data_IF_119316347766
#
_entry.id   IF_119316347766
#
_cell.length_a   1.000
_cell.length_b   1.000
_cell.length_c   1.000
_cell.angle_alpha   90.00
_cell.angle_beta   90.00
_cell.angle_gamma   90.00
#
_symmetry.space_group_name_H-M   'P 1'
#
loop_
_entity.id
_entity.type
_entity.pdbx_description
1 polymer ?
#
# COMPACT_ATOMS: atom_id res chain seq x y z
N UNK A 1 0.03 1.38 3.71
CA UNK A 1 -1.35 0.95 5.20
C UNK A 1 -1.71 -0.23 4.35
N UNK A 2 -2.05 -0.33 3.41
CA UNK A 2 -2.99 -1.95 2.77
C UNK A 2 -1.84 -2.80 3.23
N UNK A 3 -0.73 -2.58 2.32
CA UNK A 3 0.45 -3.78 2.54
C UNK A 3 0.90 -3.92 3.99
N UNK A 4 1.19 -3.12 4.14
CA UNK A 4 1.59 -3.08 5.78
C UNK A 4 0.74 -4.20 6.93
N UNK A 5 -0.72 -3.68 6.66
CA UNK A 5 -1.95 -4.65 7.55
C UNK A 5 -1.81 -5.76 6.73
N UNK A 6 -1.89 -5.92 5.92
CA UNK A 6 -2.24 -7.30 5.11
C UNK A 6 -0.70 -8.12 5.80
N UNK A 7 0.44 -7.83 5.16
CA UNK A 7 1.51 -8.16 5.80
C UNK A 7 1.17 -8.88 7.55
N UNK A 8 0.94 -7.80 8.31
CA UNK A 8 0.93 -7.57 10.14
C UNK A 8 0.23 -9.00 10.32
N UNK A 9 -1.52 -8.99 9.38
CA UNK A 9 -2.53 -9.99 9.41
C UNK A 9 -1.92 -11.94 9.26
N UNK A 10 -0.96 -11.49 7.66
CA UNK A 10 -0.68 -12.90 7.41
C UNK A 10 0.64 -13.08 8.76
N UNK A 11 1.17 -12.77 8.93
CA UNK A 11 2.76 -13.03 9.96
C UNK A 11 2.12 -13.14 11.06
N UNK A 12 0.92 -12.08 11.71
CA UNK A 12 0.78 -13.14 13.07
C UNK A 12 -0.09 -13.70 12.79
N UNK A 13 -1.07 -14.49 12.32
CA UNK A 13 -1.51 -15.84 11.32
C UNK A 13 -1.00 -16.72 11.57
N UNK A 14 0.11 -16.66 10.63
CA UNK A 14 0.99 -17.84 10.05
C UNK A 14 2.17 -18.21 10.88
N UNK A 15 2.43 -17.54 11.69
CA UNK A 15 3.30 -17.69 13.19
C UNK A 15 2.93 -18.40 14.12
N UNK A 16 1.12 -17.88 14.74
CA UNK A 16 0.35 -18.67 15.11
C UNK A 16 -0.13 -19.99 14.74
N UNK A 17 0.29 -20.44 13.74
CA UNK A 17 -0.25 -21.84 13.46
C UNK A 17 1.09 -22.75 13.17
N UNK A 18 2.25 -21.90 13.76
CA UNK A 18 3.37 -22.61 13.77
C UNK A 18 4.55 -22.85 12.98
N UNK A 19 4.23 -21.60 11.57
CA UNK A 19 5.24 -21.43 10.18
C UNK A 19 6.38 -20.62 10.81
N UNK A 20 7.22 -21.01 10.28
CA UNK A 20 8.51 -20.22 10.92
C UNK A 20 8.14 -19.23 9.36
N UNK A 21 7.83 -18.17 9.66
CA UNK A 21 7.73 -16.82 8.91
C UNK A 21 8.60 -15.63 8.93
N UNK A 22 8.74 -15.07 8.74
CA UNK A 22 9.51 -13.42 8.07
C UNK A 22 8.44 -12.27 7.11
N UNK A 23 9.00 -11.15 7.38
CA UNK A 23 8.31 -10.37 6.95
C UNK A 23 9.14 -9.42 6.25
N UNK A 24 8.96 -9.68 4.93
CA UNK A 24 10.43 -8.15 3.92
C UNK A 24 8.94 -7.17 3.76
N UNK A 25 9.19 -5.76 3.59
CA UNK A 25 8.47 -4.58 2.95
C UNK A 25 9.50 -4.08 2.09
N UNK A 26 9.47 -3.99 0.59
CA UNK A 26 10.74 -3.33 0.33
C UNK A 26 10.50 -2.11 0.47
N UNK A 27 11.78 -1.29 -0.04
CA UNK A 27 12.20 -0.33 0.09
C UNK A 27 11.65 0.73 -0.75
N UNK A 28 10.89 1.98 -0.81
CA UNK A 28 10.15 2.61 -2.07
C UNK A 28 11.10 2.90 -3.09
N UNK A 29 12.37 3.49 -2.21
CA UNK A 29 13.24 4.28 -3.61
C UNK A 29 14.34 3.03 -4.35
N UNK A 30 14.90 2.57 -3.16
CA UNK A 30 15.85 1.32 -3.67
C UNK A 30 15.34 0.32 -4.45
N UNK A 31 14.52 -0.29 -3.70
CA UNK A 31 13.72 -1.44 -4.41
C UNK A 31 12.38 -0.98 -5.71
N UNK A 32 11.57 -0.15 -5.35
CA UNK A 32 10.62 -0.32 -6.50
C UNK A 32 9.58 -0.30 -5.28
N UNK A 33 8.34 -1.09 -6.21
CA UNK A 33 6.90 -1.23 -5.53
C UNK A 33 6.83 -2.61 -5.75
N UNK A 34 6.71 -3.50 -5.06
CA UNK A 34 6.18 -4.95 -4.75
C UNK A 34 7.28 -5.64 -4.93
N UNK A 35 7.20 -6.95 -5.25
CA UNK A 35 8.11 -8.17 -5.47
C UNK A 35 9.14 -7.71 -6.17
N UNK A 36 10.44 -8.10 -6.07
CA UNK A 36 11.47 -8.09 -7.21
C UNK A 36 12.73 -8.93 -7.31
N UNK A 37 13.54 -9.25 -8.25
CA UNK A 37 14.15 -10.35 -8.08
C UNK A 37 15.20 -10.37 -7.09
N UNK A 38 15.87 -9.41 -6.68
CA UNK A 38 17.10 -9.04 -5.26
C UNK A 38 16.51 -9.67 -3.79
N UNK A 39 15.33 -9.03 -3.78
CA UNK A 39 14.53 -9.84 -2.37
C UNK A 39 14.27 -11.47 -2.16
N UNK A 40 13.99 -11.78 -3.99
CA UNK A 40 13.40 -13.47 -3.84
C UNK A 40 15.01 -13.82 -3.98
N UNK A 41 15.65 -13.73 -4.36
CA UNK A 41 17.44 -14.27 -4.79
C UNK A 41 17.63 -14.25 -3.20
N UNK A 42 17.78 -12.99 -2.44
CA UNK A 42 18.32 -12.73 -0.58
C UNK A 42 16.61 -13.56 -0.16
N UNK A 43 15.63 -13.88 0.14
CA UNK A 43 15.16 -14.99 0.61
C UNK A 43 15.57 -16.49 0.43
N UNK A 44 15.96 -16.79 -1.18
CA UNK A 44 16.33 -18.49 -1.31
C UNK A 44 17.92 -18.90 -0.48
N UNK A 45 18.66 -17.06 -0.62
CA UNK A 45 20.37 -17.50 0.00
C UNK A 45 19.91 -17.86 1.61
N UNK A 46 18.71 -17.15 1.58
CA UNK A 46 18.74 -17.11 3.60
C UNK A 46 17.59 -18.43 4.20
N UNK A 47 17.62 -19.49 2.56
CA UNK A 47 16.86 -21.17 3.01
C UNK A 47 15.06 -21.15 3.22
N UNK A 48 14.81 -19.48 2.44
CA UNK A 48 13.36 -19.39 2.23
C UNK A 48 12.63 -20.17 1.31
N UNK A 49 12.20 -21.11 1.35
CA UNK A 49 11.17 -22.20 0.51
C UNK A 49 10.07 -21.32 -0.23
N UNK A 50 9.05 -20.42 0.60
CA UNK A 50 7.91 -20.20 -0.20
C UNK A 50 7.70 -18.58 0.36
N UNK A 51 7.60 -17.94 -1.06
CA UNK A 51 7.24 -16.70 -0.76
C UNK A 51 5.69 -16.68 -0.44
N UNK A 52 4.81 -15.87 -0.28
CA UNK A 52 3.76 -15.28 0.48
C UNK A 52 3.84 -13.36 0.26
N UNK A 53 3.30 -13.44 -1.43
CA UNK A 53 3.00 -11.99 -1.28
C UNK A 53 1.69 -11.74 -1.07
N UNK A 54 1.65 -9.80 -0.50
CA UNK A 54 0.49 -9.58 -0.19
C UNK A 54 0.19 -8.06 -0.65
N UNK A 55 -0.89 -7.74 -0.98
CA UNK A 55 -0.74 -6.06 -1.32
C UNK A 55 -0.21 -6.08 -3.10
N UNK A 56 0.09 -6.81 -3.33
CA UNK A 56 0.91 -7.03 -5.18
C UNK A 56 1.24 -8.32 -5.34
N UNK A 57 1.73 -8.53 -6.85
CA UNK A 57 2.15 -9.54 -7.22
C UNK A 57 1.09 -10.16 -8.38
N UNK A 58 0.29 -9.85 -8.72
CA UNK A 58 -1.10 -10.08 -10.08
C UNK A 58 -0.30 -9.46 -11.40
N UNK A 59 0.66 -8.75 -11.09
CA UNK A 59 1.69 -8.07 -12.22
C UNK A 59 2.79 -8.29 -12.57
N UNK A 60 3.20 -9.00 -11.33
CA UNK A 60 4.77 -9.62 -11.07
C UNK A 60 5.27 -10.80 -11.98
N UNK A 61 4.92 -10.86 -13.31
CA UNK A 61 5.39 -12.13 -13.97
C UNK A 61 6.50 -12.46 -13.89
N UNK A 62 7.45 -11.81 -14.01
CA UNK A 62 8.89 -11.77 -14.22
C UNK A 62 9.78 -12.45 -13.21
N UNK A 63 9.21 -11.53 -11.56
CA UNK A 63 9.53 -11.90 -10.79
C UNK A 63 8.85 -13.36 -10.21
N UNK A 64 8.10 -14.05 -10.60
CA UNK A 64 7.26 -14.99 -10.39
C UNK A 64 8.22 -16.37 -11.19
N UNK A 65 8.29 -15.65 -12.00
CA UNK A 65 9.02 -17.02 -13.53
C UNK A 65 10.41 -17.14 -12.57
N UNK A 66 11.14 -16.21 -11.83
CA UNK A 66 12.50 -16.13 -11.68
C UNK A 66 12.21 -16.93 -10.32
N UNK A 67 11.37 -16.67 -9.12
CA UNK A 67 11.10 -17.53 -7.91
C UNK A 67 11.06 -19.08 -8.19
N UNK A 68 10.69 -19.02 -9.30
CA UNK A 68 9.76 -20.62 -9.84
C UNK A 68 11.02 -21.20 -10.67
N UNK A 69 12.15 -20.39 -10.61
CA UNK A 69 13.28 -21.24 -11.50
C UNK A 69 14.51 -21.57 -10.43
N UNK A 70 14.08 -20.42 -9.35
CA UNK A 70 14.77 -21.07 -7.90
C UNK A 70 14.58 -22.20 -7.39
N UNK A 71 12.87 -22.94 -8.07
CA UNK A 71 12.57 -24.08 -7.31
C UNK A 71 11.90 -23.57 -6.11
N UNK A 72 11.72 -21.76 -5.91
CA UNK A 72 10.80 -21.85 -4.77
C UNK A 72 8.99 -21.83 -4.72
N UNK A 73 8.18 -21.90 -3.99
CA UNK A 73 6.88 -21.79 -3.98
C UNK A 73 6.63 -20.42 -4.04
N UNK A 74 5.66 -20.19 -4.89
CA UNK A 74 5.06 -19.00 -4.78
C UNK A 74 4.07 -18.86 -4.71
N UNK A 75 3.10 -17.87 -3.56
CA UNK A 75 1.67 -17.89 -3.50
C UNK A 75 1.17 -16.28 -3.70
N UNK A 76 0.60 -16.13 -4.75
CA UNK A 76 0.52 -14.55 -4.70
C UNK A 76 -0.89 -14.00 -4.24
N UNK A 77 -1.39 -13.36 -3.42
CA UNK A 77 -2.47 -12.61 -2.84
C UNK A 77 -2.28 -11.07 -3.23
N UNK A 78 -3.41 -10.69 -3.67
CA UNK A 78 -3.42 -9.65 -4.32
C UNK A 78 -4.68 -8.85 -5.07
N UNK A 79 -5.43 -7.38 -4.72
CA UNK A 79 -6.68 -7.03 -4.94
C UNK A 79 -6.56 -6.33 -5.68
N UNK A 80 -5.73 -6.16 -6.55
CA UNK A 80 -5.30 -4.90 -8.07
C UNK A 80 -5.74 -5.64 -9.34
N UNK A 81 -6.07 -5.09 -10.33
CA UNK A 81 -6.93 -5.24 -11.18
C UNK A 81 -6.20 -5.81 -11.71
N UNK A 82 -6.64 -7.55 -12.79
CA UNK A 82 -6.13 -8.59 -13.08
C UNK A 82 -5.69 -7.89 -14.38
N UNK A 83 -4.32 -7.63 -14.96
CA UNK A 83 -3.68 -7.36 -16.43
C UNK A 83 -4.19 -8.06 -17.33
N UNK A 84 -4.98 -7.14 -18.58
CA UNK A 84 -5.15 -7.92 -19.53
C UNK A 84 -4.51 -7.64 -20.82
N UNK A 85 -4.75 -8.13 -22.29
CA UNK A 85 -4.63 -7.97 -23.60
C UNK A 85 -5.58 -7.84 -24.13
N UNK A 86 -5.88 -6.70 -25.06
CA UNK A 86 -6.91 -6.34 -26.10
C UNK A 86 -6.80 -7.47 -27.40
N UNK A 87 -7.90 -8.60 -27.73
CA UNK A 87 -7.53 -9.37 -28.77
C UNK A 87 -9.00 -8.92 -29.42
N UNK A 88 -9.28 -9.35 -30.79
CA UNK A 88 -10.29 -9.12 -31.70
C UNK A 88 -11.35 -10.06 -31.16
N UNK A 89 -10.86 -11.56 -29.98
CA UNK A 89 -12.10 -12.36 -29.07
C UNK A 89 -12.29 -11.79 -27.96
N UNK A 90 -11.55 -10.43 -27.71
CA UNK A 90 -12.17 -9.53 -26.18
C UNK A 90 -10.91 -9.85 -25.59
N UNK A 91 -11.18 -9.39 -24.04
CA UNK A 91 -9.89 -9.62 -23.11
C UNK A 91 -9.17 -10.52 -22.89
N UNK A 92 -8.04 -10.54 -22.84
CA UNK A 92 -7.23 -11.72 -22.56
C UNK A 92 -6.70 -11.88 -20.86
N UNK A 93 -6.74 -12.13 -19.95
CA UNK A 93 -6.65 -11.66 -19.01
C UNK A 93 -5.30 -12.68 -18.80
N UNK A 94 -4.02 -12.17 -18.17
CA UNK A 94 -2.56 -12.42 -18.27
C UNK A 94 -2.70 -12.34 -16.25
N UNK A 95 -2.45 -13.77 -16.01
CA UNK A 95 -2.24 -14.40 -14.68
C UNK A 95 -0.96 -15.01 -14.22
N UNK A 96 -0.09 -14.40 -13.38
CA UNK A 96 1.34 -15.03 -13.18
C UNK A 96 1.23 -16.06 -12.84
N UNK A 97 2.58 -17.06 -13.53
CA UNK A 97 2.12 -18.60 -13.15
C UNK A 97 2.73 -18.84 -11.70
N UNK A 98 2.07 -18.77 -10.74
CA UNK A 98 2.53 -18.93 -9.49
C UNK A 98 1.83 -20.24 -9.08
N UNK A 99 2.55 -20.66 -7.79
CA UNK A 99 1.51 -21.91 -7.83
C UNK A 99 0.04 -21.88 -6.73
N UNK A 100 0.08 -20.79 -6.46
CA UNK A 100 -1.44 -20.26 -6.17
C UNK A 100 -1.89 -18.93 -6.78
N UNK A 101 -2.63 -18.22 -7.21
CA UNK A 101 -3.18 -16.53 -7.38
C UNK A 101 -4.39 -16.52 -6.53
N UNK A 102 -4.54 -16.07 -5.32
CA UNK A 102 -5.50 -15.22 -4.62
C UNK A 102 -5.87 -14.05 -4.86
N UNK A 103 -6.96 -13.68 -6.15
CA UNK A 103 -7.24 -11.96 -6.06
C UNK A 103 -8.98 -12.81 -6.73
N UNK A 104 -9.74 -11.81 -5.82
CA UNK A 104 -10.86 -12.09 -5.92
C UNK A 104 -11.75 -11.53 -7.64
N UNK A 105 -10.89 -10.60 -7.88
CA UNK A 105 -10.76 -9.91 -9.36
C UNK A 105 -10.79 -10.41 -10.64
N UNK A 106 -10.23 -12.21 -10.05
CA UNK A 106 -9.85 -12.91 -11.58
C UNK A 106 -11.42 -13.08 -12.58
N UNK A 107 -11.56 -13.61 -13.53
CA UNK A 107 -12.46 -13.76 -14.34
C UNK A 107 -13.30 -14.71 -13.59
N UNK A 108 -13.20 -15.70 -13.13
CA UNK A 108 -13.49 -16.98 -12.87
C UNK A 108 -13.72 -17.26 -11.31
N UNK A 109 -13.60 -15.88 -10.80
CA UNK A 109 -13.84 -16.04 -9.18
C UNK A 109 -14.96 -15.61 -8.76
N UNK A 110 -15.35 -16.58 -7.66
CA UNK A 110 -17.03 -16.57 -7.80
C UNK A 110 -17.06 -15.84 -6.21
N UNK A 111 -16.19 -15.16 -5.97
CA UNK A 111 -16.16 -14.14 -4.38
C UNK A 111 -17.14 -13.31 -4.93
N UNK A 112 -18.64 -12.55 -4.04
CA UNK A 112 -19.18 -12.20 -4.74
C UNK A 112 -19.12 -10.58 -4.38
N UNK A 113 -18.18 -10.16 -3.52
CA UNK A 113 -17.99 -8.91 -3.32
C UNK A 113 -16.27 -8.37 -3.52
N UNK A 114 -16.15 -7.53 -4.76
CA UNK A 114 -15.02 -7.69 -5.88
C UNK A 114 -14.14 -5.92 -5.58
N UNK A 115 -14.57 -5.87 -4.45
CA UNK A 115 -14.41 -4.13 -3.45
C UNK A 115 -13.26 -4.34 -2.67
N UNK A 116 -12.75 -5.31 -2.66
CA UNK A 116 -12.20 -6.02 -1.06
C UNK A 116 -10.70 -5.21 -0.90
N UNK A 117 -9.67 -4.61 -0.26
CA UNK A 117 -8.41 -4.00 -0.48
C UNK A 117 -7.46 -5.37 0.12
N UNK A 118 -6.29 -5.41 -0.17
CA UNK A 118 -5.39 -6.38 -0.14
C UNK A 118 -5.31 -6.70 1.47
N UNK A 119 -5.49 -6.26 2.57
CA UNK A 119 -5.31 -6.78 3.73
C UNK A 119 -6.90 -7.42 4.09
N UNK A 120 -8.12 -7.86 3.17
CA UNK A 120 -9.04 -7.93 3.35
C UNK A 120 -8.90 -9.38 2.59
N UNK A 121 -8.18 -9.74 1.53
CA UNK A 121 -7.90 -11.25 0.66
C UNK A 121 -6.87 -11.36 1.76
N UNK A 122 -6.26 -10.99 2.50
CA UNK A 122 -5.01 -11.77 3.37
C UNK A 122 -6.06 -12.08 4.56
N UNK A 123 -6.68 -11.14 5.07
CA UNK A 123 -7.87 -11.85 6.15
C UNK A 123 -8.90 -12.83 5.91
N UNK A 124 -9.07 -12.98 4.59
CA UNK A 124 -9.76 -14.05 4.00
C UNK A 124 -9.08 -15.25 4.42
N UNK A 125 -7.49 -15.32 3.24
CA UNK A 125 -6.80 -16.47 3.31
C UNK A 125 -6.72 -17.16 4.72
N UNK A 126 -6.76 -16.41 5.31
CA UNK A 126 -6.45 -16.65 6.87
C UNK A 126 -7.40 -16.84 7.75
N UNK A 127 -8.92 -17.12 7.42
CA UNK A 127 -10.13 -17.10 7.86
C UNK A 127 -10.33 -18.68 7.48
N UNK A 128 -9.96 -19.08 5.85
CA UNK A 128 -10.15 -20.28 5.22
C UNK A 128 -8.93 -20.96 6.08
N UNK A 129 -7.71 -21.15 6.58
CA UNK A 129 -6.82 -21.60 6.93
C UNK A 129 -7.25 -22.10 8.02
N UNK A 130 -7.18 -21.41 8.99
CA UNK A 130 -7.90 -21.22 10.53
C UNK A 130 -8.61 -22.15 10.30
N UNK A 131 -9.78 -22.44 9.38
CA UNK A 131 -10.91 -22.82 9.82
C UNK A 131 -10.66 -24.82 9.33
N UNK A 132 -9.61 -24.21 8.39
CA UNK A 132 -9.15 -26.05 7.93
C UNK A 132 -8.47 -26.74 8.96
N UNK A 133 -7.29 -25.80 9.86
CA UNK A 133 -6.89 -26.19 10.80
C UNK A 133 -7.58 -26.73 12.62
N UNK A 134 -9.24 -26.09 12.48
CA UNK A 134 -9.90 -26.33 13.63
C UNK A 134 -9.89 -25.60 14.24
N UNK A 135 -8.77 -23.93 14.24
CA UNK A 135 -8.90 -23.19 15.30
C UNK A 135 -9.99 -22.11 14.85
N UNK A 136 -10.26 -21.71 16.37
CA UNK A 136 -11.54 -20.81 16.31
C UNK A 136 -11.66 -19.39 15.44
N UNK A 137 -12.51 -18.94 14.90
CA UNK A 137 -12.65 -17.67 14.01
C UNK A 137 -12.64 -16.88 14.78
N UNK A 138 -12.91 -16.92 16.44
CA UNK A 138 -12.70 -15.58 17.58
C UNK A 138 -11.03 -15.10 17.22
N UNK A 139 -9.82 -15.62 17.13
CA UNK A 139 -8.32 -15.35 16.89
C UNK A 139 -8.34 -14.30 15.72
N UNK A 140 -9.05 -14.94 14.69
CA UNK A 140 -9.40 -14.59 13.45
C UNK A 140 -9.96 -12.92 13.35
N UNK A 141 -11.07 -12.76 13.88
CA UNK A 141 -12.07 -11.90 14.24
C UNK A 141 -10.89 -10.75 14.99
N UNK A 142 -9.97 -10.59 15.89
CA UNK A 142 -9.34 -9.82 16.55
C UNK A 142 -8.10 -9.30 15.74
N UNK A 143 -8.28 -9.46 14.01
CA UNK A 143 -7.30 -9.21 13.54
C UNK A 143 -8.36 -7.41 12.45
N UNK A 144 -9.59 -7.70 12.74
CA UNK A 144 -10.55 -6.67 11.87
C UNK A 144 -10.22 -5.26 12.20
N UNK A 145 -9.47 -4.90 13.43
CA UNK A 145 -9.01 -3.50 12.98
C UNK A 145 -8.41 -3.14 12.21
N UNK A 146 -7.15 -3.99 12.19
CA UNK A 146 -5.65 -3.61 10.68
C UNK A 146 -6.69 -3.74 9.72
N UNK A 147 -7.59 -5.17 9.21
CA UNK A 147 -8.60 -4.73 7.86
C UNK A 147 -9.14 -3.70 7.88
N UNK A 148 -9.92 -2.97 9.18
CA UNK A 148 -10.73 -1.78 8.87
C UNK A 148 -9.65 -0.77 8.54
N UNK A 149 -8.59 -0.52 9.44
CA UNK A 149 -7.35 0.47 9.02
C UNK A 149 -6.79 0.23 7.60
N UNK A 150 -6.69 -0.75 7.01
CA UNK A 150 -6.33 -0.76 5.39
C UNK A 150 -7.41 -0.60 4.58
N UNK A 151 -9.01 -1.20 4.58
CA UNK A 151 -9.97 -0.73 4.05
C UNK A 151 -9.98 1.12 3.93
N UNK A 152 -10.18 1.86 5.18
CA UNK A 152 -10.26 2.54 5.07
C UNK A 152 -9.31 3.66 4.25
N UNK A 153 -8.18 3.40 4.40
CA UNK A 153 -6.58 3.79 4.14
C UNK A 153 -6.41 3.68 2.54
N UNK A 154 -6.91 2.42 1.83
CA UNK A 154 -7.05 2.13 0.57
C UNK A 154 -8.07 2.87 -0.31
N UNK A 155 -8.60 3.32 0.17
CA UNK A 155 -10.01 3.97 -0.03
C UNK A 155 -10.78 3.25 -1.17
N UNK A 156 -11.27 2.21 -0.36
CA UNK A 156 -12.09 1.44 -0.83
C UNK A 156 -13.54 2.01 -0.86
N UNK A 157 -14.82 1.75 -1.46
CA UNK A 157 -15.67 1.84 -1.22
C UNK A 157 -16.32 1.18 0.01
N UNK A 158 -16.93 1.94 0.88
CA UNK A 158 -17.51 1.54 2.30
C UNK A 158 -18.76 0.90 2.26
N UNK A 159 -19.15 -0.19 1.38
CA UNK A 159 -20.38 -0.23 1.03
C UNK A 159 -20.35 -2.00 1.58
N UNK A 160 -21.44 -2.87 1.19
CA UNK A 160 -21.22 -3.82 1.45
C UNK A 160 -20.60 -4.84 3.09
N UNK A 161 -19.34 -5.58 2.25
CA UNK A 161 -18.35 -6.09 3.13
C UNK A 161 -17.42 -5.37 4.15
N UNK A 162 -16.99 -4.21 2.93
CA UNK A 162 -16.05 -3.03 3.86
C UNK A 162 -16.78 -2.36 4.87
N UNK A 163 -18.48 -2.23 4.48
CA UNK A 163 -18.89 -0.93 5.67
C UNK A 163 -18.81 -2.08 6.73
N UNK A 164 -19.08 -3.59 6.69
CA UNK A 164 -19.01 -3.93 7.98
C UNK A 164 -17.98 -3.89 8.57
N UNK A 165 -16.58 -4.35 7.88
CA UNK A 165 -15.32 -4.69 8.35
C UNK A 165 -15.16 -3.38 9.43
N UNK A 166 -15.19 -2.07 8.64
CA UNK A 166 -14.81 -0.92 9.24
C UNK A 166 -16.00 -0.58 10.47
N UNK A 167 -17.15 -0.84 9.72
CA UNK A 167 -17.92 -0.82 11.13
C UNK A 167 -17.37 -1.55 12.74
N UNK A 168 -16.97 -2.44 12.10
CA UNK A 168 -17.02 -3.85 13.42
C UNK A 168 -15.85 -3.45 13.75
N UNK A 169 -14.30 -3.11 13.13
CA UNK A 169 -12.97 -2.99 13.69
C UNK A 169 -13.04 -1.59 14.12
N UNK A 170 -13.70 -0.45 13.97
CA UNK A 170 -13.73 0.50 14.78
C UNK A 170 -14.21 0.46 16.03
N UNK A 171 -15.13 -0.41 16.43
CA UNK A 171 -15.70 -0.87 17.71
C UNK A 171 -14.71 -2.15 18.21
N UNK A 172 -13.77 -2.27 17.50
CA UNK A 172 -13.32 -3.12 18.10
C UNK A 172 -11.71 -2.31 18.66
N UNK A 173 -11.35 -1.32 17.81
CA UNK A 173 -10.20 -0.64 18.36
C UNK A 173 -10.46 -0.07 19.65
N UNK A 174 -11.66 0.32 20.10
CA UNK A 174 -11.67 1.01 20.95
C UNK A 174 -11.75 -0.23 22.33
N UNK A 175 -11.63 -0.98 22.41
CA UNK A 175 -11.50 -2.22 23.10
C UNK A 175 -9.87 -2.70 23.26
N UNK A 176 -9.47 -2.76 21.91
CA UNK A 176 -8.20 -3.27 21.47
C UNK A 176 -6.92 -3.35 22.42
N UNK A 177 -6.42 -4.24 23.18
CA UNK A 177 -5.07 -3.97 23.60
C UNK A 177 -4.05 -4.49 23.43
N UNK A 178 -4.02 -4.55 21.53
CA UNK A 178 -2.54 -4.65 20.96
C UNK A 178 -2.02 -3.36 21.35
N UNK A 179 -0.45 -3.49 22.32
CA UNK A 179 -0.02 -2.64 22.25
C UNK A 179 0.75 -1.06 21.52
N UNK A 180 1.45 -1.91 20.02
CA UNK A 180 1.49 -0.98 18.63
C UNK A 180 0.72 0.07 18.04
N UNK A 181 -1.08 -0.75 18.16
CA UNK A 181 -1.87 -0.03 17.86
C UNK A 181 -2.44 1.32 19.12
N UNK A 182 -2.27 1.18 20.14
CA UNK A 182 -2.58 1.84 21.20
C UNK A 182 -1.75 2.73 21.29
N UNK A 183 -0.56 2.53 21.19
CA UNK A 183 0.70 3.35 21.43
C UNK A 183 0.45 4.48 20.17
N UNK A 184 0.25 3.70 18.68
CA UNK A 184 -0.29 5.27 17.55
C UNK A 184 -1.34 5.79 17.86
N UNK A 185 -2.56 5.19 18.48
CA UNK A 185 -3.79 6.11 18.89
C UNK A 185 -2.87 7.35 19.88
N UNK A 186 -2.37 6.60 20.74
CA UNK A 186 -1.97 7.91 22.00
C UNK A 186 -0.83 8.95 21.46
N UNK A 187 0.02 8.65 20.39
CA UNK A 187 1.27 9.23 20.02
C UNK A 187 0.28 10.50 19.33
N UNK A 188 -1.06 10.17 18.68
CA UNK A 188 -1.83 10.58 17.72
C UNK A 188 -2.80 11.81 18.34
N UNK A 189 -2.96 11.37 19.67
CA UNK A 189 -3.28 12.42 20.57
C UNK A 189 -5.23 12.07 20.32
N UNK A 190 -5.33 10.92 20.15
CA UNK A 190 -7.05 10.57 19.63
C UNK A 190 -7.72 9.91 20.87
N UNK A 191 -8.77 10.52 21.24
CA UNK A 191 -9.52 9.83 21.86
C UNK A 191 -9.97 8.51 21.30
N UNK A 192 -9.88 7.30 21.94
CA UNK A 192 -10.00 5.89 21.58
C UNK A 192 -11.48 5.88 21.33
N UNK A 193 -12.42 6.60 21.94
CA UNK A 193 -14.01 6.37 22.45
C UNK A 193 -14.37 6.95 21.65
N UNK A 194 -13.66 8.10 21.00
CA UNK A 194 -14.73 8.63 19.92
C UNK A 194 -13.61 8.73 18.43
N UNK A 195 -13.45 7.43 18.05
CA UNK A 195 -12.28 6.98 16.89
C UNK A 195 -13.81 6.93 16.30
N UNK A 196 -13.16 7.11 14.74
CA UNK A 196 -14.07 7.01 13.40
C UNK A 196 -13.13 6.68 12.50
N UNK A 197 -13.63 6.60 11.01
CA UNK A 197 -13.12 6.68 9.79
C UNK A 197 -12.01 7.35 8.93
N UNK A 198 -12.42 9.25 9.87
CA UNK A 198 -11.54 9.89 9.47
C UNK A 198 -10.36 10.06 10.26
N UNK A 199 -10.02 9.85 11.33
CA UNK A 199 -9.22 9.32 12.16
C UNK A 199 -7.68 8.19 11.38
N UNK A 200 -9.14 7.19 11.13
CA UNK A 200 -8.03 6.40 10.69
C UNK A 200 -7.85 6.83 9.21
N UNK A 201 -8.14 7.46 8.28
CA UNK A 201 -7.86 7.69 6.87
C UNK A 201 -6.71 8.69 6.98
N UNK A 202 -7.15 9.90 8.01
CA UNK A 202 -6.44 11.72 8.17
C UNK A 202 -5.37 11.62 9.33
N UNK A 203 -5.42 10.31 9.83
CA UNK A 203 -4.55 10.91 11.33
C UNK A 203 -3.77 9.56 11.21
N UNK A 204 -3.98 8.35 11.09
CA UNK A 204 -3.20 7.01 11.99
C UNK A 204 -2.81 6.59 10.09
N UNK A 205 -3.70 6.49 9.51
CA UNK A 205 -2.67 5.97 8.37
C UNK A 205 -1.80 6.66 7.55
N UNK A 206 -1.76 8.24 7.57
CA UNK A 206 -0.61 9.01 6.82
C UNK A 206 0.47 8.96 7.90
N UNK A 207 0.48 8.25 9.13
CA UNK A 207 1.63 8.31 10.05
C UNK A 207 2.30 6.84 9.44
N UNK A 208 1.52 5.78 9.49
CA UNK A 208 1.82 4.47 9.15
C UNK A 208 2.43 4.95 7.51
N UNK A 209 2.04 5.62 6.37
CA UNK A 209 2.42 5.68 5.25
C UNK A 209 3.98 6.14 5.17
N UNK A 210 4.00 7.41 6.35
CA UNK A 210 5.16 8.28 6.07
C UNK A 210 6.25 7.87 6.32
N UNK A 211 6.24 6.41 7.23
CA UNK A 211 7.81 5.55 7.11
C UNK A 211 7.98 5.41 5.94
N UNK A 212 7.08 4.47 5.01
CA UNK A 212 7.43 4.01 3.26
C UNK A 212 7.62 5.39 2.83
N UNK A 213 7.62 6.54 2.87
CA UNK A 213 8.16 7.89 2.44
C UNK A 213 9.07 7.96 1.97
N UNK A 214 9.66 8.47 3.61
CA UNK A 214 10.91 9.23 4.35
C UNK A 214 11.67 8.55 5.09
N UNK A 215 11.19 7.35 5.08
CA UNK A 215 12.05 5.77 5.76
C UNK A 215 11.80 4.62 5.61
N UNK A 216 11.47 3.31 6.06
CA UNK A 216 11.32 2.60 5.89
C UNK A 216 9.62 2.10 6.61
N UNK A 217 8.66 0.85 5.40
CA UNK A 217 7.65 0.87 5.88
C UNK A 217 7.97 -0.12 7.00
N UNK A 218 9.14 -0.81 7.34
CA UNK A 218 9.46 -1.54 8.02
C UNK A 218 9.35 -1.14 9.65
N UNK A 219 9.35 0.15 9.74
CA UNK A 219 9.22 0.72 11.07
C UNK A 219 7.64 0.27 11.72
N UNK A 220 6.63 0.66 10.52
CA UNK A 220 5.27 0.54 10.66
C UNK A 220 4.84 -0.88 11.68
N UNK A 221 5.51 -1.83 10.41
CA UNK A 221 5.46 -3.36 11.11
C UNK A 221 5.92 -3.86 12.01
N UNK A 222 7.15 -3.15 12.41
CA UNK A 222 7.85 -3.53 13.70
C UNK A 222 6.40 -2.94 14.42
N UNK A 223 6.32 -1.25 14.70
CA UNK A 223 5.47 -1.07 15.64
C UNK A 223 3.70 -2.12 15.67
N UNK A 224 4.03 -2.23 14.77
CA UNK A 224 2.36 -3.40 14.76
C UNK A 224 2.68 -4.83 15.47
N UNK A 225 3.76 -5.10 15.30
CA UNK A 225 4.10 -6.32 16.21
C UNK A 225 4.79 -6.46 17.41
N UNK A 226 4.77 -5.14 17.85
CA UNK A 226 5.26 -4.85 19.20
C UNK A 226 4.60 -5.50 20.48
N UNK A 227 4.89 -5.56 21.93
CA UNK A 227 4.62 -6.19 22.53
C UNK A 227 4.79 -5.51 23.81
N UNK A 228 6.20 -4.73 23.74
CA UNK A 228 6.63 -3.89 24.57
C UNK A 228 5.86 -2.22 24.98
N UNK A 229 5.27 -1.81 25.65
CA UNK A 229 4.92 -0.73 25.32
C UNK A 229 5.76 0.37 25.31
N UNK A 230 6.79 0.79 26.12
CA UNK A 230 8.39 1.65 26.21
C UNK A 230 8.55 1.88 24.28
N UNK A 231 8.90 0.93 23.97
CA UNK A 231 9.36 0.46 22.41
C UNK A 231 8.50 0.68 21.66
N UNK A 232 7.11 0.47 22.17
CA UNK A 232 6.16 1.10 21.03
C UNK A 232 6.07 2.27 21.02
N UNK A 233 6.00 3.08 22.27
CA UNK A 233 5.43 4.17 22.63
C UNK A 233 7.13 4.82 21.71
N UNK A 234 7.91 4.29 21.47
CA UNK A 234 9.25 5.68 21.04
C UNK A 234 9.01 5.33 19.24
N UNK A 235 8.58 3.87 18.90
CA UNK A 235 8.01 3.32 17.58
C UNK A 235 7.01 4.78 17.16
N UNK A 236 5.81 4.87 17.74
CA UNK A 236 4.37 5.64 17.22
C UNK A 236 4.76 6.83 17.10
N UNK A 237 5.89 7.40 18.28
CA UNK A 237 6.37 8.24 18.48
C UNK A 237 7.14 9.13 17.09
N UNK A 238 7.81 8.17 16.53
CA UNK A 238 9.06 8.21 15.45
C UNK A 238 7.93 7.98 14.50
N UNK A 239 7.06 7.29 14.02
CA UNK A 239 6.43 7.75 13.04
C UNK A 239 4.97 9.15 13.07
N UNK A 240 5.10 9.27 14.07
CA UNK A 240 4.03 10.42 14.16
C UNK A 240 5.00 11.90 13.71
N UNK A 241 6.30 11.79 14.20
CA UNK A 241 7.04 12.76 13.92
C UNK A 241 7.94 13.03 11.87
N UNK A 242 7.45 11.65 11.37
CA UNK A 242 7.84 11.59 10.59
C UNK A 242 6.52 12.08 9.17
N UNK A 243 5.55 11.76 9.51
CA UNK A 243 4.38 12.44 9.34
C UNK A 243 3.82 13.98 9.27
N UNK A 244 4.33 14.64 10.42
CA UNK A 244 4.29 15.77 10.76
C UNK A 244 5.79 16.13 10.23
N UNK A 245 6.94 15.73 9.43
CA UNK A 245 7.91 16.35 8.54
C UNK A 245 7.46 16.29 7.38
N UNK A 246 6.83 14.87 6.94
CA UNK A 246 6.21 14.89 5.71
C UNK A 246 5.31 16.02 4.89
N UNK A 247 4.44 16.41 5.97
CA UNK A 247 3.07 17.46 6.01
C UNK A 247 3.79 18.76 6.09
N UNK A 248 4.53 19.06 6.33
CA UNK A 248 5.88 20.27 6.61
C UNK A 248 6.44 20.33 4.91
N UNK A 249 7.05 19.24 4.35
CA UNK A 249 7.92 19.38 3.02
C UNK A 249 6.37 19.39 2.31
N UNK A 250 5.67 18.82 2.08
CA UNK A 250 4.59 18.85 1.36
C UNK A 250 3.53 20.03 1.38
N UNK A 251 3.74 20.96 2.12
CA UNK A 251 3.19 21.91 2.40
C UNK A 251 3.98 22.93 1.60
N UNK A 252 5.46 23.37 2.38
CA UNK A 252 6.34 24.10 1.30
C UNK A 252 6.57 23.78 -0.11
N UNK A 253 6.75 22.50 -0.19
CA UNK A 253 6.52 22.20 -1.94
C UNK A 253 5.66 22.54 -2.64
N UNK A 254 4.08 22.81 -1.84
CA UNK A 254 3.13 23.02 -2.68
C UNK A 254 2.85 24.21 -2.89
N UNK A 255 3.30 24.86 -2.09
CA UNK A 255 3.64 26.61 -1.86
C UNK A 255 4.21 27.01 -2.70
N UNK A 256 6.04 26.55 -3.23
CA UNK A 256 6.34 26.82 -4.05
C UNK A 256 6.15 26.04 -5.49
N UNK A 257 5.08 25.09 -5.70
CA UNK A 257 5.24 24.75 -7.21
C UNK A 257 3.70 25.88 -7.56
N UNK A 258 3.22 25.98 -6.65
CA UNK A 258 1.75 27.06 -6.70
C UNK A 258 1.75 28.87 -7.31
N UNK A 259 3.50 28.84 -6.84
CA UNK A 259 3.98 30.02 -7.02
C UNK A 259 4.63 29.66 -8.74
N UNK A 260 5.18 28.80 -9.08
CA UNK A 260 5.66 28.57 -10.54
C UNK A 260 4.77 28.68 -11.15
N UNK A 261 3.38 27.62 -10.82
CA UNK A 261 2.59 27.74 -11.44
C UNK A 261 1.86 29.35 -12.23
N UNK A 262 1.98 29.84 -11.47
CA UNK A 262 1.32 31.50 -11.80
C UNK A 262 1.77 32.11 -12.84
N UNK A 263 2.97 32.11 -13.42
CA UNK A 263 4.00 32.13 -14.53
C UNK A 263 3.62 31.04 -15.74
N UNK A 264 2.69 29.88 -15.58
CA UNK A 264 2.50 29.10 -16.64
C UNK A 264 0.93 29.55 -17.09
N UNK A 265 0.94 29.71 -18.72
CA UNK A 265 -0.46 29.55 -19.28
C UNK A 265 -1.10 28.59 -19.66
N UNK A 266 -0.08 27.10 -19.91
CA UNK A 266 -0.45 26.45 -20.54
C UNK A 266 -1.67 25.58 -19.69
N UNK A 267 -2.14 24.33 -20.35
CA UNK A 267 -3.78 23.67 -20.04
C UNK A 267 -2.94 22.56 -19.02
N UNK A 268 -1.25 22.07 -19.16
CA UNK A 268 -1.14 20.84 -18.17
C UNK A 268 0.42 21.17 -17.78
N UNK A 269 0.30 21.68 -16.55
CA UNK A 269 1.14 22.07 -15.38
C UNK A 269 2.46 21.04 -15.54
N UNK A 270 3.74 21.65 -15.99
CA UNK A 270 4.84 21.08 -15.83
C UNK A 270 5.72 21.67 -14.65
N UNK A 271 5.89 20.94 -13.51
CA UNK A 271 6.42 21.63 -12.41
C UNK A 271 8.10 21.51 -11.92
N UNK A 272 8.67 21.78 -12.20
CA UNK A 272 10.16 21.21 -12.08
C UNK A 272 10.59 21.90 -10.37
N UNK A 273 10.63 20.77 -9.27
CA UNK A 273 10.75 21.34 -8.11
C UNK A 273 12.26 20.43 -7.65
N UNK A 274 13.40 21.02 -7.48
CA UNK A 274 14.71 20.67 -7.94
C UNK A 274 15.03 19.88 -6.31
N UNK A 275 14.66 20.03 -5.42
CA UNK A 275 14.96 19.94 -3.92
C UNK A 275 13.70 18.89 -3.46
N UNK A 276 13.02 18.92 -4.22
CA UNK A 276 11.65 18.07 -3.90
C UNK A 276 11.55 16.34 -3.47
N UNK A 277 11.39 16.07 -1.93
CA UNK A 277 11.63 14.51 -2.30
C UNK A 277 10.72 13.45 -3.27
N UNK A 278 11.59 12.87 -3.96
CA UNK A 278 10.50 12.08 -4.71
C UNK A 278 9.06 11.80 -4.15
N UNK A 279 9.07 11.12 -3.25
CA UNK A 279 8.27 10.29 -2.60
C UNK A 279 7.05 11.15 -2.10
N UNK A 280 6.41 12.96 -2.40
CA UNK A 280 6.15 13.50 -2.18
C UNK A 280 5.80 14.41 -2.98
N UNK A 281 6.61 14.23 -4.62
CA UNK A 281 6.25 14.96 -5.73
C UNK A 281 4.51 14.80 -5.87
N UNK A 282 3.94 13.39 -5.92
CA UNK A 282 2.59 13.42 -6.39
C UNK A 282 1.73 13.79 -5.17
N UNK A 283 1.74 14.10 -3.99
CA UNK A 283 0.82 14.56 -3.20
C UNK A 283 0.77 15.90 -3.48
N UNK A 284 2.07 17.00 -3.75
CA UNK A 284 1.99 18.08 -4.24
C UNK A 284 1.10 18.32 -5.35
N UNK A 285 1.53 17.61 -6.68
CA UNK A 285 0.45 17.32 -7.74
C UNK A 285 -1.06 17.59 -7.57
N UNK A 286 -1.25 16.42 -6.20
CA UNK A 286 -2.55 16.15 -6.07
C UNK A 286 -2.95 17.60 -5.58
N UNK A 287 -2.25 18.71 -4.74
CA UNK A 287 -3.04 19.79 -4.19
C UNK A 287 -2.86 21.36 -5.23
N UNK A 288 -1.68 20.85 -6.32
CA UNK A 288 -1.67 21.44 -7.23
C UNK A 288 -3.07 21.81 -8.16
N UNK A 289 -2.95 20.37 -8.46
CA UNK A 289 -4.50 19.92 -9.33
C UNK A 289 -5.45 20.37 -9.07
N UNK A 290 -6.05 20.25 -7.61
CA UNK A 290 -6.91 20.62 -6.94
C UNK A 290 -7.08 22.40 -6.72
N UNK A 291 -6.19 22.86 -6.50
CA UNK A 291 -6.10 24.40 -6.96
C UNK A 291 -6.12 25.79 -8.10
N UNK A 292 -5.29 24.36 -8.44
CA UNK A 292 -5.37 25.01 -10.38
C UNK A 292 -6.24 24.84 -11.14
N UNK A 293 -7.18 23.50 -10.68
CA UNK A 293 -8.25 22.62 -11.95
C UNK A 293 -7.33 22.44 -13.19
N UNK A 294 -6.32 22.00 -13.25
CA UNK A 294 -5.41 21.53 -14.02
C UNK A 294 -4.89 20.21 -14.00
N UNK A 295 -4.30 19.20 -14.95
CA UNK A 295 -3.41 18.33 -14.94
C UNK A 295 -2.22 19.23 -14.49
N UNK A 296 -1.31 17.97 -13.58
CA UNK A 296 -0.37 18.29 -12.97
C UNK A 296 0.61 17.26 -13.00
N UNK A 297 1.91 17.89 -13.27
CA UNK A 297 3.25 16.57 -13.34
C UNK A 297 4.50 17.02 -12.52
N UNK A 298 4.83 16.87 -10.98
CA UNK A 298 5.73 17.47 -10.56
C UNK A 298 7.12 16.66 -10.98
N UNK A 299 8.15 17.25 -11.21
CA UNK A 299 9.53 16.67 -11.51
C UNK A 299 10.33 16.95 -10.32
N UNK A 300 10.87 16.21 -9.86
CA UNK A 300 12.12 16.36 -9.29
C UNK A 300 13.24 15.09 -9.54
N UNK A 301 14.40 16.05 -8.97
CA UNK A 301 15.86 15.26 -8.68
C UNK A 301 15.71 13.97 -8.52
N UNK A 302 16.30 12.96 -8.63
CA UNK A 302 16.28 11.40 -7.96
C UNK A 302 17.87 11.36 -7.98
N UNK A 303 18.30 10.04 -7.63
CA UNK A 303 19.58 9.85 -7.86
C UNK A 303 19.98 9.53 -9.20
N UNK A 304 19.56 9.26 -10.43
CA UNK A 304 20.21 8.66 -11.44
C UNK A 304 19.25 9.43 -12.72
N UNK A 305 18.28 10.24 -12.36
CA UNK A 305 17.35 10.95 -13.42
C UNK A 305 16.29 11.84 -12.51
N UNK A 306 15.66 12.61 -13.24
CA UNK A 306 14.83 13.34 -13.01
C UNK A 306 13.45 12.38 -13.07
N UNK A 307 12.78 12.54 -11.98
CA UNK A 307 11.18 11.49 -11.59
C UNK A 307 10.00 12.37 -11.20
N UNK A 308 8.93 12.27 -12.07
CA UNK A 308 7.93 12.85 -12.19
C UNK A 308 6.78 12.08 -11.78
N UNK A 309 5.92 13.17 -11.03
CA UNK A 309 4.78 12.66 -10.45
C UNK A 309 3.38 13.19 -10.97
N UNK A 310 2.43 12.61 -11.93
CA UNK A 310 1.63 13.04 -12.54
C UNK A 310 0.04 13.07 -11.79
N UNK A 311 -0.63 13.87 -12.29
CA UNK A 311 -2.36 13.86 -11.37
C UNK A 311 -3.05 14.43 -12.47
N UNK A 312 -4.28 13.95 -12.83
CA UNK A 312 -4.86 14.43 -14.13
C UNK A 312 -6.36 15.06 -13.68
N UNK A 313 -6.81 15.64 -14.32
CA UNK A 313 -8.17 15.88 -13.76
C UNK A 313 -9.54 14.86 -15.11
N UNK A 314 -10.31 15.02 -14.60
CA UNK A 314 -11.72 14.27 -14.99
C UNK A 314 -11.64 14.09 -16.97
N UNK A 315 -11.13 15.10 -17.73
CA UNK A 315 -11.30 15.71 -18.53
C UNK A 315 -10.41 15.28 -19.69
N UNK A 316 -9.19 14.48 -18.42
CA UNK A 316 -7.89 14.73 -19.54
C UNK A 316 -6.96 13.49 -19.38
N UNK A 317 -7.10 12.38 -20.04
CA UNK A 317 -6.10 10.77 -20.04
C UNK A 317 -4.63 11.30 -19.97
N UNK A 318 -4.34 11.44 -18.87
CA UNK A 318 -2.80 11.71 -18.91
C UNK A 318 -1.93 10.67 -19.19
N UNK A 319 -2.33 9.62 -19.44
CA UNK A 319 -1.93 8.21 -19.31
C UNK A 319 -1.62 8.11 -21.26
N UNK A 320 -2.91 8.05 -21.83
CA UNK A 320 -3.06 8.02 -23.27
C UNK A 320 -2.05 9.62 -23.93
N UNK A 321 -1.74 10.60 -23.42
CA UNK A 321 -1.58 11.64 -23.72
C UNK A 321 -0.05 11.75 -23.21
N UNK A 322 0.42 10.74 -22.60
CA UNK A 322 2.22 10.50 -22.19
C UNK A 322 2.78 9.57 -23.11
N UNK A 323 1.30 8.70 -23.90
CA UNK A 323 1.85 7.39 -24.40
C UNK A 323 2.42 7.94 -25.98
N UNK A 324 2.05 9.20 -26.36
CA UNK A 324 1.70 10.16 -27.83
C UNK A 324 3.45 10.90 -27.72
N UNK A 325 4.28 10.73 -26.42
CA UNK A 325 5.33 11.37 -26.57
C UNK A 325 6.11 10.17 -25.30
N UNK A 326 6.34 9.11 -25.33
CA UNK A 326 6.85 8.26 -25.06
C UNK A 326 8.24 8.12 -24.89
N UNK A 327 8.80 8.85 -26.31
CA UNK A 327 10.42 8.95 -26.17
C UNK A 327 11.21 9.96 -25.79
N UNK A 328 10.36 10.38 -25.31
CA UNK A 328 10.74 12.19 -23.82
C UNK A 328 11.03 10.90 -22.94
N UNK A 329 10.38 9.75 -22.40
CA UNK A 329 11.05 9.36 -21.07
C UNK A 329 11.72 7.88 -21.22
N UNK A 330 12.02 7.59 -20.16
CA UNK A 330 13.13 6.29 -19.93
C UNK A 330 11.90 5.65 -19.57
N UNK A 331 10.73 5.66 -18.62
CA UNK A 331 9.90 4.63 -18.17
C UNK A 331 8.83 5.79 -17.67
N UNK A 332 7.55 5.17 -17.62
CA UNK A 332 6.17 5.76 -17.47
C UNK A 332 5.67 4.82 -17.33
N UNK A 333 4.62 5.24 -16.45
CA UNK A 333 3.39 3.96 -16.18
C UNK A 333 2.07 4.39 -15.04
N UNK A 334 1.36 4.05 -14.74
CA UNK A 334 0.36 4.38 -13.59
C UNK A 334 -0.83 3.44 -13.82
#
# INVERSE_FOLDING_TARGET
VDGVCSGYILYRSLKKLGAVVDVVVPHRIEDGYGINENLIKKAFDQGIDTILTCDNGIAAYNQVEYAKSLGMTIIVTDHHEVPYTETEQGREYIIPKADAVINHKQKDCGYPFKELCGAMVAFQLISALTESYGISKRDVYRLLPYAALATVCDVVELQGENRMVVQYGLKMIKNCKDVGLNALIDACKIDKNNIDSYHIGFVLGPCINASGRLDTAKKAMELLSETNKEKADILATSLKELNDERKAMTEEGTKKAIEIAKDYDDNVLVIYLKDCHESIAGIIAGRVRERCNKPVIVLTDAKDCVKGSGRSIEEYDMYEELCKVKDLFLKFGG
#
